data_IF_744671841811
#
_entry.id   IF_744671841811
#
_cell.length_a   1.000
_cell.length_b   1.000
_cell.length_c   1.000
_cell.angle_alpha   90.00
_cell.angle_beta   90.00
_cell.angle_gamma   90.00
#
_symmetry.space_group_name_H-M   'P 1'
#
loop_
_entity.id
_entity.type
_entity.pdbx_description
1 polymer ?
#
# COMPACT_ATOMS: atom_id res chain seq x y z
N UNK A 1 -14.83 -3.17 10.04
CA UNK A 1 -13.49 -3.43 10.00
C UNK A 1 -12.98 -3.18 11.17
N UNK A 2 -11.00 -3.36 12.04
CA UNK A 2 -11.21 -2.51 13.04
C UNK A 2 -9.80 -1.89 12.47
N UNK A 3 -9.97 -1.44 12.95
CA UNK A 3 -8.36 -0.74 12.58
C UNK A 3 -8.11 0.99 13.88
N UNK A 4 -7.02 1.37 14.35
CA UNK A 4 -6.71 2.71 15.33
C UNK A 4 -7.29 3.66 15.03
N UNK A 5 -6.91 3.80 13.58
CA UNK A 5 -7.47 5.33 12.95
C UNK A 5 -9.17 5.38 12.87
N UNK A 6 -9.71 4.42 13.42
CA UNK A 6 -11.25 4.58 13.25
C UNK A 6 -11.44 4.77 14.93
N UNK A 7 -10.79 4.81 16.04
CA UNK A 7 -11.02 5.03 17.45
C UNK A 7 -12.10 5.87 17.88
N UNK A 8 -11.62 7.33 17.12
CA UNK A 8 -12.94 8.57 17.56
C UNK A 8 -14.30 8.18 17.28
N UNK A 9 -14.10 7.15 15.97
CA UNK A 9 -15.43 6.94 15.09
C UNK A 9 -16.36 5.57 16.34
N UNK A 10 -15.60 4.82 17.21
CA UNK A 10 -16.11 3.79 17.60
C UNK A 10 -16.22 4.48 19.36
N UNK A 11 -15.57 5.52 19.89
CA UNK A 11 -16.02 6.13 20.90
C UNK A 11 -17.47 6.71 20.80
N UNK A 12 -17.68 7.11 19.87
CA UNK A 12 -19.19 7.76 19.62
C UNK A 12 -20.14 6.56 19.16
N UNK A 13 -19.79 5.60 19.52
CA UNK A 13 -20.44 4.06 19.27
C UNK A 13 -21.25 3.71 17.71
N UNK A 14 -20.17 4.28 16.73
CA UNK A 14 -20.18 4.13 15.63
C UNK A 14 -19.68 2.45 15.00
N UNK A 15 -20.88 1.70 14.19
CA UNK A 15 -20.28 0.29 14.36
C UNK A 15 -20.03 0.29 12.83
N UNK A 16 -19.35 0.03 12.33
CA UNK A 16 -18.94 -0.81 10.90
C UNK A 16 -19.63 -1.73 10.32
N UNK A 17 -20.98 -1.30 9.52
CA UNK A 17 -21.18 -1.83 8.40
C UNK A 17 -20.90 -2.48 7.07
N UNK A 18 -21.68 -3.80 6.80
CA UNK A 18 -21.08 -4.30 5.78
C UNK A 18 -20.64 -2.87 4.38
N UNK A 19 -19.35 -3.34 3.38
CA UNK A 19 -19.71 -2.79 3.06
C UNK A 19 -18.21 -3.68 1.97
N UNK A 20 -18.61 -3.24 0.49
CA UNK A 20 -17.51 -3.08 -0.24
C UNK A 20 -16.34 -3.20 0.16
N UNK A 21 -15.19 -3.48 -0.52
CA UNK A 21 -13.55 -3.14 0.26
C UNK A 21 -12.74 -3.80 -1.01
N UNK A 22 -12.44 -3.20 -1.88
CA UNK A 22 -11.18 -3.46 -2.99
C UNK A 22 -10.20 -3.85 -2.28
N UNK A 23 -9.29 -3.82 -1.13
CA UNK A 23 -8.36 -3.77 -0.63
C UNK A 23 -8.54 -5.58 -0.22
N UNK A 24 -9.52 -5.91 0.36
CA UNK A 24 -10.04 -7.15 0.35
C UNK A 24 -9.52 -8.45 -0.50
N UNK A 25 -9.16 -8.13 -1.71
CA UNK A 25 -8.71 -9.02 -2.68
C UNK A 25 -7.25 -8.61 -2.37
N UNK A 26 -6.20 -8.03 -2.31
CA UNK A 26 -4.98 -8.21 -1.57
C UNK A 26 -5.36 -8.75 -0.35
N UNK A 27 -5.60 -8.55 0.66
CA UNK A 27 -5.66 -9.11 1.97
C UNK A 27 -5.65 -10.93 1.74
N UNK A 28 -6.58 -11.20 1.39
CA UNK A 28 -7.11 -12.77 0.64
C UNK A 28 -5.78 -13.34 -0.06
N UNK A 29 -5.27 -12.62 -0.66
CA UNK A 29 -4.28 -13.33 -1.50
C UNK A 29 -3.22 -13.52 -0.27
N UNK A 30 -2.77 -12.09 0.15
CA UNK A 30 -2.10 -12.57 1.21
C UNK A 30 -1.81 -13.32 2.39
N UNK A 31 -3.33 -13.41 2.47
CA UNK A 31 -3.58 -14.77 3.54
C UNK A 31 -3.20 -15.96 3.13
N UNK A 32 -3.84 -16.21 1.60
CA UNK A 32 -3.24 -17.35 1.47
C UNK A 32 -1.88 -17.93 1.21
N UNK A 33 -1.03 -17.03 0.62
CA UNK A 33 0.39 -16.76 0.66
C UNK A 33 1.25 -16.97 1.81
N UNK A 34 0.93 -15.96 2.54
CA UNK A 34 1.81 -16.07 4.22
C UNK A 34 0.95 -15.47 5.31
N UNK A 35 0.42 -16.84 5.75
CA UNK A 35 -0.53 -16.50 7.03
C UNK A 35 0.30 -18.05 8.32
N UNK A 36 -0.06 -18.00 9.26
CA UNK A 36 -0.16 -18.72 10.65
C UNK A 36 -1.43 -18.75 11.06
N UNK A 37 -2.67 -19.74 11.19
CA UNK A 37 -3.38 -20.37 11.71
C UNK A 37 -3.32 -20.39 12.92
N UNK A 38 -4.64 -19.44 13.64
CA UNK A 38 -4.67 -19.70 15.05
C UNK A 38 -5.60 -20.17 15.62
N UNK A 39 -6.70 -20.00 14.58
CA UNK A 39 -8.10 -21.41 14.93
C UNK A 39 -8.57 -21.75 13.53
N UNK A 40 -9.18 -23.12 13.66
CA UNK A 40 -10.19 -23.44 12.25
C UNK A 40 -8.63 -23.79 11.16
N UNK A 41 -9.21 -24.29 9.99
CA UNK A 41 -8.51 -25.18 8.57
C UNK A 41 -7.75 -23.68 7.95
N UNK A 42 -6.86 -24.42 7.15
CA UNK A 42 -6.26 -23.35 6.76
C UNK A 42 -6.77 -22.64 5.68
N UNK A 43 -6.24 -21.44 5.65
CA UNK A 43 -6.73 -20.19 4.97
C UNK A 43 -6.82 -20.80 2.92
N UNK A 44 -5.81 -21.91 2.52
CA UNK A 44 -5.69 -22.57 1.37
C UNK A 44 -6.83 -23.64 1.32
N UNK A 45 -7.43 -24.13 2.36
CA UNK A 45 -8.91 -25.16 2.69
C UNK A 45 -10.18 -24.31 2.28
N UNK A 46 -10.49 -22.74 2.67
CA UNK A 46 -11.92 -22.24 2.66
C UNK A 46 -11.61 -21.18 1.32
N UNK A 47 -10.76 -20.32 1.58
CA UNK A 47 -9.92 -19.48 0.25
C UNK A 47 -9.85 -19.74 -0.65
N UNK A 48 -10.72 -19.45 -2.06
CA UNK A 48 -10.07 -19.90 -3.43
C UNK A 48 -8.82 -18.56 -3.66
N UNK A 49 -8.18 -19.28 -4.50
CA UNK A 49 -7.24 -18.11 -4.91
C UNK A 49 -7.74 -16.92 -5.49
N UNK A 50 -7.15 -15.69 -5.57
CA UNK A 50 -7.56 -14.34 -6.08
C UNK A 50 -6.98 -13.97 -7.63
N UNK A 51 -8.16 -14.16 -8.53
CA UNK A 51 -7.43 -13.82 -9.80
C UNK A 51 -6.52 -12.62 -9.68
N UNK A 52 -5.68 -12.15 -10.05
CA UNK A 52 -4.62 -11.26 -10.64
C UNK A 52 -5.40 -10.07 -10.97
N UNK A 53 -7.08 -10.28 -12.00
CA UNK A 53 -7.64 -9.49 -12.32
C UNK A 53 -8.05 -8.72 -11.46
N UNK A 54 -8.92 -8.90 -10.25
CA UNK A 54 -9.27 -8.63 -9.00
C UNK A 54 -7.95 -7.90 -8.65
N UNK A 55 -6.87 -8.51 -7.97
CA UNK A 55 -5.90 -7.87 -7.20
C UNK A 55 -5.67 -6.10 -8.41
N UNK A 56 -5.25 -6.50 -9.57
CA UNK A 56 -5.58 -4.97 -10.82
C UNK A 56 -6.41 -3.61 -10.52
N UNK A 57 -7.74 -4.50 -10.07
CA UNK A 57 -8.76 -3.58 -10.34
C UNK A 57 -8.75 -3.23 -8.19
N UNK A 58 -8.30 -3.42 -7.70
CA UNK A 58 -8.35 -3.17 -6.00
C UNK A 58 -6.90 -1.93 -6.07
N UNK A 59 -6.25 -2.25 -6.91
CA UNK A 59 -4.78 -1.15 -6.80
C UNK A 59 -5.82 -0.05 -7.43
N UNK A 60 -6.51 0.34 -8.86
CA UNK A 60 -7.13 1.26 -9.11
C UNK A 60 -8.05 1.94 -8.81
N UNK A 61 -8.96 0.75 -7.99
CA UNK A 61 -9.60 1.56 -6.86
C UNK A 61 -9.48 2.35 -5.55
N UNK A 62 -8.32 2.24 -5.46
CA UNK A 62 -7.74 2.45 -3.84
C UNK A 62 -6.70 3.66 -4.27
N UNK A 63 -6.00 3.58 -5.13
CA UNK A 63 -5.31 4.67 -5.57
C UNK A 63 -5.74 6.27 -5.28
N UNK A 64 -6.69 6.47 -6.38
CA UNK A 64 -7.20 7.76 -5.92
C UNK A 64 -7.47 8.37 -4.51
N UNK A 65 -7.88 7.39 -3.51
CA UNK A 65 -7.91 7.31 -2.03
C UNK A 65 -6.90 7.74 -1.66
N UNK A 66 -6.02 6.35 -1.63
CA UNK A 66 -4.47 6.92 -1.42
C UNK A 66 -3.31 7.44 -1.15
N UNK A 67 -3.91 8.48 -2.36
CA UNK A 67 -3.37 9.71 -2.84
C UNK A 67 -3.51 10.83 -2.24
N UNK A 68 -5.03 11.13 -1.89
CA UNK A 68 -5.74 11.61 -1.55
C UNK A 68 -5.66 11.79 0.33
N UNK A 69 -4.82 11.10 0.86
CA UNK A 69 -4.67 10.76 2.34
C UNK A 69 -3.00 11.19 2.60
N UNK A 70 -2.43 11.93 1.61
CA UNK A 70 -1.26 11.84 1.46
C UNK A 70 -0.24 12.96 2.69
N UNK A 71 -1.24 14.06 3.35
CA UNK A 71 -0.99 14.84 4.16
C UNK A 71 -0.91 14.52 5.63
N UNK A 72 0.05 14.30 6.52
CA UNK A 72 -0.04 13.41 7.56
C UNK A 72 0.44 12.19 7.40
N UNK A 73 0.57 11.13 6.56
CA UNK A 73 0.90 9.57 6.36
C UNK A 73 1.67 9.66 5.18
N UNK A 74 2.39 10.45 4.94
CA UNK A 74 3.90 10.76 3.29
C UNK A 74 4.31 9.41 3.38
N UNK A 75 4.98 8.90 4.53
CA UNK A 75 5.65 7.91 4.37
C UNK A 75 4.76 6.34 3.72
N UNK A 76 3.87 6.05 4.39
CA UNK A 76 2.91 5.01 4.46
C UNK A 76 2.42 5.20 2.89
N UNK A 77 1.92 6.42 2.67
CA UNK A 77 1.94 6.47 1.00
C UNK A 77 2.41 6.31 0.23
N UNK A 78 3.92 6.99 0.12
CA UNK A 78 4.43 6.19 -0.54
C UNK A 78 5.11 5.02 -0.98
N UNK A 79 5.35 4.35 0.49
CA UNK A 79 6.13 2.76 0.59
C UNK A 79 4.57 2.17 0.42
N UNK A 80 3.50 2.52 -0.06
CA UNK A 80 2.40 1.88 -0.32
C UNK A 80 2.24 1.86 -1.64
N UNK A 81 2.59 2.91 -2.52
CA UNK A 81 2.74 3.27 -3.60
C UNK A 81 3.39 2.66 -4.26
N UNK A 82 4.71 2.60 -3.34
CA UNK A 82 5.49 1.92 -4.34
C UNK A 82 5.41 0.14 -3.98
N UNK A 83 4.79 -0.18 -3.23
CA UNK A 83 4.34 -1.37 -3.38
C UNK A 83 3.01 -1.88 -4.76
N UNK A 84 2.25 -1.33 -4.60
CA UNK A 84 1.23 -1.35 -5.59
C UNK A 84 2.23 -1.00 -6.81
N UNK A 85 3.10 -0.49 -7.20
CA UNK A 85 3.86 -0.66 -8.73
C UNK A 85 4.50 -1.90 -9.21
N UNK A 86 5.23 -2.16 -7.75
CA UNK A 86 5.77 -3.67 -7.91
C UNK A 86 4.84 -4.79 -7.95
N UNK A 87 3.76 -4.76 -7.51
CA UNK A 87 2.44 -6.08 -7.66
C UNK A 87 1.64 -5.79 -9.60
N UNK A 88 1.57 -4.38 -9.56
CA UNK A 88 0.64 -4.28 -11.05
C UNK A 88 2.09 -4.54 -12.02
N UNK A 89 3.35 -4.62 -11.49
CA UNK A 89 4.22 -4.90 -12.66
C UNK A 89 4.08 -6.16 -12.61
N UNK A 90 4.35 -7.02 -11.89
CA UNK A 90 5.02 -8.26 -11.37
C UNK A 90 3.96 -9.33 -11.16
N UNK A 91 3.35 -9.01 -10.31
CA UNK A 91 1.97 -10.27 -9.41
C UNK A 91 2.09 -10.20 -8.19
N UNK A 92 3.73 -9.78 -7.62
CA UNK A 92 4.27 -10.19 -6.82
C UNK A 92 3.75 -8.94 -5.79
N UNK A 93 2.74 -9.58 -3.91
CA UNK A 93 3.10 -8.91 -3.27
C UNK A 93 3.80 -9.32 -2.25
N UNK A 94 4.20 -8.14 -1.57
CA UNK A 94 5.59 -8.06 -0.93
C UNK A 94 5.33 -7.06 0.72
N UNK A 95 6.83 -6.81 1.44
CA UNK A 95 6.52 -5.63 2.27
C UNK A 95 6.41 -4.72 1.65
N UNK A 96 6.70 -3.34 2.45
CA UNK A 96 7.21 -1.91 2.31
C UNK A 96 8.53 -1.94 1.87
N UNK A 97 9.13 -2.02 2.13
CA UNK A 97 10.17 -1.76 2.61
C UNK A 97 11.35 -2.90 1.13
N UNK A 98 10.89 -4.01 0.64
CA UNK A 98 11.05 -5.01 -0.28
C UNK A 98 10.58 -4.31 -1.71
N UNK A 99 9.40 -4.09 -1.69
CA UNK A 99 9.03 -2.82 -2.66
C UNK A 99 9.82 -1.47 -2.57
N UNK A 100 10.48 -0.99 -1.73
CA UNK A 100 11.02 0.32 -1.80
C UNK A 100 12.42 -0.09 -2.41
N UNK A 101 12.75 -1.26 -2.28
CA UNK A 101 14.23 -1.56 -2.79
C UNK A 101 14.45 -2.21 -3.64
N UNK A 102 12.77 -2.56 -4.41
CA UNK A 102 13.01 -2.69 -5.90
C UNK A 102 12.63 -1.57 -6.32
N UNK A 103 12.15 -0.42 -6.13
CA UNK A 103 11.97 0.99 -6.86
C UNK A 103 12.70 1.87 -6.80
N UNK A 104 13.18 1.38 -5.79
CA UNK A 104 14.41 2.93 -6.22
C UNK A 104 15.39 2.93 -7.24
N UNK A 105 16.05 1.94 -7.78
CA UNK A 105 16.68 1.70 -8.79
C UNK A 105 16.40 2.14 -9.91
N UNK A 106 15.10 2.30 -9.99
CA UNK A 106 14.33 2.62 -11.29
C UNK A 106 13.93 4.30 -11.25
N UNK A 107 14.39 4.98 -10.29
CA UNK A 107 13.75 6.57 -9.93
C UNK A 107 15.12 7.10 -10.03
N UNK A 108 14.76 8.79 -10.71
CA UNK A 108 15.87 9.61 -10.55
C UNK A 108 16.39 9.73 -9.33
N UNK A 109 17.45 10.08 -8.88
CA UNK A 109 18.01 9.85 -8.06
C UNK A 109 17.19 10.78 -6.57
N UNK A 110 16.56 12.26 -6.58
CA UNK A 110 15.98 12.71 -6.33
C UNK A 110 14.85 11.97 -5.69
N UNK A 111 13.58 11.19 -6.34
CA UNK A 111 13.11 10.09 -6.19
C UNK A 111 13.61 9.22 -5.02
N UNK A 112 14.17 8.53 -5.59
CA UNK A 112 15.29 7.62 -4.71
C UNK A 112 15.20 7.68 -3.48
N UNK A 113 16.11 8.61 -3.27
CA UNK A 113 16.67 9.42 -1.76
C UNK A 113 15.13 9.61 -1.07
N UNK A 114 14.13 10.29 -1.73
CA UNK A 114 13.50 10.47 -0.92
C UNK A 114 12.38 8.93 -0.46
N UNK A 115 12.54 8.22 -1.24
CA UNK A 115 11.93 6.85 -0.98
C UNK A 115 12.63 5.89 0.35
N UNK A 116 14.27 5.89 0.02
CA UNK A 116 14.56 5.43 0.69
C UNK A 116 14.71 6.16 2.11
N UNK A 117 14.60 7.37 2.14
CA UNK A 117 14.37 8.29 3.70
C UNK A 117 13.13 7.39 3.59
N UNK A 118 11.52 7.02 2.93
CA UNK A 118 10.70 6.76 3.82
C UNK A 118 10.87 5.14 4.14
N UNK A 119 11.63 4.57 3.47
CA UNK A 119 12.57 3.26 3.77
C UNK A 119 12.63 3.20 5.18
N UNK A 120 13.60 4.06 5.69
CA UNK A 120 14.46 4.01 6.85
C UNK A 120 13.51 4.29 7.93
N UNK A 121 12.64 5.53 7.68
CA UNK A 121 11.78 5.88 8.84
C UNK A 121 10.72 4.66 8.67
N UNK A 122 10.46 3.75 8.14
CA UNK A 122 9.38 2.92 8.16
C UNK A 122 10.35 1.39 9.15
N UNK A 123 11.74 0.97 9.03
CA UNK A 123 12.43 0.47 9.47
C UNK A 123 12.78 0.88 11.22
N UNK A 124 12.28 1.84 11.32
CA UNK A 124 12.76 2.95 12.94
C UNK A 124 14.21 3.39 12.71
N UNK A 125 14.98 3.21 11.70
CA UNK A 125 16.13 3.81 11.45
C UNK A 125 16.40 5.47 11.20
N UNK A 126 15.10 5.98 10.83
CA UNK A 126 15.17 7.54 10.39
C UNK A 126 13.99 8.36 11.33
N UNK A 127 14.24 9.64 11.47
CA UNK A 127 13.09 10.17 12.23
C UNK A 127 11.91 10.70 11.05
N UNK A 128 10.74 10.03 11.10
CA UNK A 128 9.46 10.52 10.45
C UNK A 128 9.09 11.55 10.38
N UNK A 129 9.83 13.07 9.46
CA UNK A 129 9.70 14.21 9.05
C UNK A 129 9.99 14.33 8.09
N UNK A 130 8.82 15.07 7.41
CA UNK A 130 8.05 15.58 6.13
C UNK A 130 8.18 17.22 5.72
N UNK A 131 7.98 17.74 6.84
CA UNK A 131 8.01 19.56 6.56
C UNK A 131 9.11 19.73 5.83
N UNK A 132 8.34 20.64 4.67
CA UNK A 132 9.54 21.56 4.30
C UNK A 132 9.37 20.50 2.24
N UNK A 133 9.37 19.05 2.40
CA UNK A 133 9.84 18.12 1.19
C UNK A 133 8.35 18.37 0.57
N UNK A 134 7.28 18.62 0.71
CA UNK A 134 5.92 18.95 -0.12
C UNK A 134 5.79 18.50 -1.65
N UNK A 135 6.95 19.31 -1.94
CA UNK A 135 6.72 19.86 -3.30
C UNK A 135 7.45 18.11 -4.12
N UNK A 136 8.96 17.82 -3.63
CA UNK A 136 9.18 16.52 -3.93
C UNK A 136 8.65 15.51 -3.53
N UNK A 137 7.79 15.39 -2.83
CA UNK A 137 6.68 14.23 -2.16
C UNK A 137 5.61 14.14 -3.15
N UNK A 138 5.36 15.71 -3.77
CA UNK A 138 3.85 15.66 -4.85
C UNK A 138 4.59 15.05 -6.33
N UNK A 139 5.98 15.34 -6.63
CA UNK A 139 6.48 14.60 -7.73
C UNK A 139 6.64 13.10 -7.40
N UNK A 140 7.25 12.65 -6.60
CA UNK A 140 7.41 11.41 -6.34
C UNK A 140 5.95 10.77 -6.71
N UNK A 141 4.95 11.00 -6.03
CA UNK A 141 3.75 10.34 -6.41
C UNK A 141 2.65 10.52 -6.98
N UNK A 142 3.34 11.84 -8.04
CA UNK A 142 2.94 11.69 -9.66
C UNK A 142 4.05 10.80 -10.58
N UNK A 143 4.91 10.65 -10.14
CA UNK A 143 5.67 9.50 -10.52
C UNK A 143 5.49 8.22 -10.39
N UNK A 144 5.14 7.93 -9.51
CA UNK A 144 4.67 6.83 -8.89
C UNK A 144 2.98 6.14 -9.21
N UNK A 145 2.21 7.02 -9.24
CA UNK A 145 0.61 7.26 -10.21
C UNK A 145 1.08 6.68 -11.57
N UNK A 146 1.84 7.15 -12.18
CA UNK A 146 1.70 7.36 -13.51
C UNK A 146 2.48 5.92 -14.02
N UNK A 147 3.49 5.35 -13.23
CA UNK A 147 4.01 4.05 -13.25
C UNK A 147 3.21 3.06 -13.06
N UNK A 148 2.32 3.31 -11.85
CA UNK A 148 0.85 2.12 -12.09
C UNK A 148 0.19 1.95 -12.81
N UNK A 149 -0.57 3.45 -13.63
CA UNK A 149 -1.49 3.42 -14.34
C UNK A 149 -1.33 2.64 -15.52
N UNK A 150 0.55 2.82 -15.71
CA UNK A 150 1.30 2.42 -17.37
C UNK A 150 1.22 0.74 -16.99
N UNK A 151 1.44 0.00 -15.23
CA UNK A 151 1.96 -0.82 -15.22
C UNK A 151 0.32 -1.73 -15.39
N UNK A 152 -1.14 -0.71 -15.28
CA UNK A 152 -2.26 -0.95 -14.78
C UNK A 152 -2.63 -0.88 -16.54
N UNK A 153 -2.33 -0.57 -17.50
CA UNK A 153 -2.65 -0.23 -18.84
C UNK A 153 -4.05 0.80 -18.71
N UNK A 154 -3.94 1.40 -18.07
CA UNK A 154 -4.99 2.95 -17.69
C UNK A 154 -4.34 4.35 -17.67
#
# INVERSE_FOLDING_TARGET
MYGEWLREQFDKGAIPEPTYDPDLAILLSQLRENSINLFGPEATEVIEPVPMTDIRRAIKESLPGLIASIEGDERNVILTLARMWLTSSSGRICSKDQAAEWAIPKLAKEHATLLEKAKKAYLGDYDDKWEGMETEIIELVNYLKRSIESSLNI
#
